data_IF_448526214363
#
_entry.id   IF_448526214363
#
_cell.length_a   1.000
_cell.length_b   1.000
_cell.length_c   1.000
_cell.angle_alpha   90.00
_cell.angle_beta   90.00
_cell.angle_gamma   90.00
#
_symmetry.space_group_name_H-M   'P 1'
#
loop_
_entity.id
_entity.type
_entity.pdbx_description
1 polymer ?
#
# COMPACT_ATOMS: atom_id res chain seq x y z
N UNK A 1 10.47 12.26 -3.15
CA UNK A 1 9.54 11.37 -2.29
C UNK A 1 10.90 10.79 -1.32
N UNK A 2 10.02 10.91 -0.17
CA UNK A 2 11.01 10.21 1.02
C UNK A 2 10.37 8.99 1.61
N UNK A 3 9.01 8.72 1.13
CA UNK A 3 8.26 7.52 1.52
C UNK A 3 8.29 6.50 -0.10
N UNK A 4 8.84 5.29 0.38
CA UNK A 4 8.95 4.34 -0.69
C UNK A 4 7.23 3.30 -0.31
N UNK A 5 6.34 3.05 -1.40
CA UNK A 5 5.20 2.30 -0.61
C UNK A 5 5.14 0.94 -1.21
N UNK A 6 6.54 0.59 -2.37
CA UNK A 6 6.29 -0.38 -2.87
C UNK A 6 7.04 -1.42 -1.72
N UNK A 7 6.62 -2.61 -1.74
CA UNK A 7 7.52 -3.76 -1.30
C UNK A 7 8.49 -4.13 -1.68
N UNK A 8 9.28 -4.99 -1.62
CA UNK A 8 10.25 -5.94 -1.31
C UNK A 8 10.99 -5.55 -3.34
N UNK A 9 10.52 -5.01 -4.08
CA UNK A 9 10.85 -4.55 -5.32
C UNK A 9 10.68 -3.33 -6.15
N UNK A 10 10.68 -2.04 -4.70
CA UNK A 10 10.96 -1.04 -5.62
C UNK A 10 12.43 -1.24 -6.18
N UNK A 11 12.69 -0.05 -7.13
CA UNK A 11 14.34 0.03 -7.34
C UNK A 11 14.92 0.79 -6.35
N UNK A 12 15.83 0.46 -6.28
CA UNK A 12 17.02 0.54 -4.69
C UNK A 12 17.16 2.21 -3.95
N UNK A 13 16.64 3.12 -5.24
CA UNK A 13 16.68 3.99 -4.41
C UNK A 13 15.35 4.98 -4.51
N UNK A 14 13.95 4.56 -4.96
CA UNK A 14 13.21 5.47 -5.00
C UNK A 14 12.78 5.74 -3.66
N UNK A 15 11.99 6.99 -3.57
CA UNK A 15 12.03 7.25 -1.75
C UNK A 15 12.89 7.77 -1.04
N UNK A 16 14.12 7.53 -1.60
CA UNK A 16 15.38 7.27 -0.65
C UNK A 16 15.41 9.11 -0.50
N UNK A 17 16.69 9.56 0.11
CA UNK A 17 16.73 10.98 0.61
C UNK A 17 18.14 11.36 -0.45
N UNK A 18 18.03 12.09 -1.25
CA UNK A 18 18.81 12.40 -2.55
C UNK A 18 19.99 13.04 -2.34
N UNK A 19 21.24 12.65 -3.22
CA UNK A 19 23.09 12.86 -3.24
C UNK A 19 22.80 14.31 -2.09
N UNK A 20 23.41 14.03 -1.13
CA UNK A 20 23.79 15.79 -0.88
C UNK A 20 23.08 16.29 0.20
N UNK A 21 21.80 15.55 0.34
CA UNK A 21 21.05 16.13 1.52
C UNK A 21 20.44 15.38 2.88
N UNK A 22 19.90 16.21 3.62
CA UNK A 22 19.46 15.62 4.66
C UNK A 22 18.70 16.36 5.41
N UNK A 23 17.50 15.25 5.73
CA UNK A 23 16.21 15.61 6.18
C UNK A 23 15.76 15.63 7.32
N UNK A 24 15.43 16.13 8.18
CA UNK A 24 15.04 16.67 9.41
C UNK A 24 13.27 16.29 9.24
N UNK A 25 12.48 15.07 9.57
CA UNK A 25 11.46 14.79 9.17
C UNK A 25 10.37 15.81 10.60
N UNK A 26 9.42 15.99 10.78
CA UNK A 26 8.91 16.82 11.47
C UNK A 26 7.64 16.18 11.66
N UNK A 27 7.00 15.48 10.81
CA UNK A 27 5.68 14.84 10.68
C UNK A 27 5.39 13.94 9.92
N UNK A 28 5.15 13.05 10.36
CA UNK A 28 4.56 12.05 9.51
C UNK A 28 3.01 11.89 9.36
N UNK A 29 1.76 11.76 8.38
CA UNK A 29 0.19 11.65 8.98
C UNK A 29 0.05 9.99 7.52
N UNK A 30 -0.37 9.14 8.22
CA UNK A 30 -0.74 7.96 7.67
C UNK A 30 -2.26 7.64 8.09
N UNK A 31 -3.09 7.33 7.23
CA UNK A 31 -4.34 7.64 6.82
C UNK A 31 -4.85 6.02 6.47
N UNK A 32 -5.66 6.01 6.94
CA UNK A 32 -6.54 4.42 6.13
C UNK A 32 -7.76 5.38 5.46
N UNK A 33 -7.85 5.61 4.27
CA UNK A 33 -8.88 5.60 3.50
C UNK A 33 -10.02 4.77 3.25
N UNK A 34 -9.51 3.62 4.10
CA UNK A 34 -10.65 2.54 3.43
C UNK A 34 -12.41 2.97 4.50
N UNK A 35 -13.61 2.97 4.16
CA UNK A 35 -14.40 3.25 4.48
C UNK A 35 -15.08 1.87 5.84
N UNK A 36 -14.79 0.51 5.48
CA UNK A 36 -14.83 -0.90 6.09
C UNK A 36 -13.94 -1.69 6.93
N UNK A 37 -12.40 -1.28 6.19
CA UNK A 37 -11.33 -2.08 6.66
C UNK A 37 -10.42 -1.58 7.22
N UNK A 38 -9.92 -2.37 8.73
CA UNK A 38 -8.88 -1.57 9.08
C UNK A 38 -7.84 -2.84 8.78
N UNK A 39 -6.86 -1.34 8.56
CA UNK A 39 -5.38 -1.90 7.90
C UNK A 39 -4.33 -1.79 9.14
N UNK A 40 -3.66 -2.74 8.88
CA UNK A 40 -2.65 -3.03 9.48
C UNK A 40 -1.28 -2.44 8.85
N UNK A 41 -0.37 -2.33 9.53
CA UNK A 41 0.97 -1.33 9.04
C UNK A 41 1.99 -1.75 9.45
N UNK A 42 3.36 -1.99 8.76
CA UNK A 42 4.96 -1.64 9.64
C UNK A 42 5.38 -0.44 8.75
N UNK A 43 6.09 0.42 9.81
CA UNK A 43 7.14 1.93 9.51
C UNK A 43 8.22 1.26 9.95
N UNK A 44 9.49 1.48 8.87
CA UNK A 44 10.84 1.23 8.83
C UNK A 44 11.44 2.95 8.59
N UNK A 45 12.69 2.39 8.92
CA UNK A 45 13.75 3.85 8.72
C UNK A 45 14.59 2.86 8.22
N UNK A 46 14.95 2.78 7.34
CA UNK A 46 16.08 1.99 6.31
C UNK A 46 17.15 3.28 6.12
N UNK A 47 18.29 2.71 6.82
CA UNK A 47 19.39 3.19 6.37
C UNK A 47 19.57 2.84 4.61
N UNK A 48 20.67 3.65 4.29
CA UNK A 48 21.62 3.16 2.92
C UNK A 48 22.12 1.98 2.96
N UNK A 49 21.67 1.41 1.74
CA UNK A 49 22.10 -0.21 1.69
C UNK A 49 21.47 -1.06 2.19
N UNK A 50 20.71 -0.53 3.41
CA UNK A 50 20.14 -2.09 3.95
C UNK A 50 19.24 -2.41 4.03
N UNK A 51 18.61 -3.89 3.79
CA UNK A 51 17.52 -4.54 3.40
C UNK A 51 16.37 -4.13 4.27
N UNK A 52 15.33 -3.71 4.10
CA UNK A 52 14.12 -3.83 5.03
C UNK A 52 14.13 -5.63 6.29
N UNK A 53 14.39 -4.76 7.07
CA UNK A 53 14.14 -5.99 8.26
C UNK A 53 13.69 -5.59 9.42
N UNK A 54 12.50 -6.56 9.72
CA UNK A 54 11.14 -5.99 10.76
C UNK A 54 11.61 -6.11 12.33
N UNK A 55 12.75 -6.93 12.27
CA UNK A 55 13.78 -6.87 13.31
C UNK A 55 14.84 -5.33 13.93
N UNK A 56 15.16 -4.63 12.96
CA UNK A 56 16.04 -4.28 12.86
C UNK A 56 15.60 -2.54 12.32
N UNK A 57 14.72 -2.22 11.49
CA UNK A 57 14.68 -1.05 11.10
C UNK A 57 13.18 -0.55 11.12
N UNK A 58 12.23 -1.55 11.81
CA UNK A 58 10.83 -1.12 12.10
C UNK A 58 11.07 -0.45 13.35
N UNK A 59 10.29 1.26 13.28
CA UNK A 59 10.19 1.93 14.34
C UNK A 59 8.23 1.94 14.57
N UNK A 60 7.33 1.47 13.58
CA UNK A 60 6.26 1.07 14.10
C UNK A 60 6.23 -0.66 14.00
N UNK A 61 5.37 -1.42 14.15
CA UNK A 61 5.22 -2.67 14.26
C UNK A 61 3.52 -3.03 14.28
N UNK A 62 3.09 -3.32 13.09
CA UNK A 62 1.89 -4.34 13.24
C UNK A 62 0.52 -3.38 13.78
N UNK A 63 0.63 -1.67 13.29
CA UNK A 63 -0.28 -1.18 14.05
C UNK A 63 -1.70 -0.86 13.32
N UNK A 64 -2.66 -1.43 14.20
CA UNK A 64 -3.99 -1.53 13.51
C UNK A 64 -4.43 -0.21 13.28
N UNK A 65 -5.16 0.02 12.39
CA UNK A 65 -5.77 1.50 11.66
C UNK A 65 -6.73 1.32 10.96
N UNK A 66 -7.81 1.48 12.49
CA UNK A 66 -9.58 1.73 11.73
C UNK A 66 -9.71 2.64 10.72
N UNK A 67 -11.25 2.42 9.85
CA UNK A 67 -11.38 2.84 8.85
C UNK A 67 -11.39 4.10 9.13
N UNK A 68 -11.14 5.27 7.97
CA UNK A 68 -10.86 6.92 8.27
C UNK A 68 -10.22 6.89 9.21
N UNK A 69 -9.27 6.49 9.80
CA UNK A 69 -8.36 7.06 10.95
C UNK A 69 -7.17 7.63 10.70
N UNK A 70 -6.72 8.19 11.42
CA UNK A 70 -4.79 9.08 10.88
C UNK A 70 -4.21 8.75 12.20
N UNK A 71 -2.66 8.22 12.05
CA UNK A 71 -2.27 7.69 12.54
C UNK A 71 -1.27 9.26 12.68
N UNK A 72 -0.75 9.93 13.66
CA UNK A 72 0.58 10.61 13.11
C UNK A 72 1.78 10.30 14.13
N UNK A 73 2.58 10.75 13.31
CA UNK A 73 4.18 10.36 13.68
C UNK A 73 4.91 11.81 13.93
N UNK A 74 5.43 12.13 15.30
CA UNK A 74 5.63 13.84 15.33
C UNK A 74 6.07 13.77 16.38
N UNK A 75 6.32 13.02 17.04
CA UNK A 75 6.86 12.84 18.44
C UNK A 75 8.23 12.74 18.67
N UNK A 76 8.45 12.24 17.68
CA UNK A 76 10.21 12.22 17.70
C UNK A 76 10.93 12.56 16.31
N UNK A 77 12.43 13.21 16.76
CA UNK A 77 13.22 13.91 15.58
C UNK A 77 13.48 12.80 14.99
N UNK A 78 13.49 12.12 13.92
CA UNK A 78 14.03 11.17 13.03
C UNK A 78 14.99 12.33 11.44
N UNK A 79 16.33 12.15 11.63
CA UNK A 79 16.99 12.55 10.70
C UNK A 79 17.33 11.51 9.80
N UNK A 80 17.12 11.97 8.44
CA UNK A 80 17.56 11.05 7.31
C UNK A 80 18.99 11.86 6.29
N UNK A 81 19.76 10.69 6.39
CA UNK A 81 20.69 11.26 5.06
C UNK A 81 21.09 10.86 4.03
N UNK A 82 21.51 10.74 3.36
CA UNK A 82 21.58 10.97 2.06
C UNK A 82 21.70 9.01 1.72
N UNK A 83 20.36 8.80 0.98
CA UNK A 83 19.97 7.23 0.50
C UNK A 83 19.38 6.36 1.79
N UNK A 84 19.01 7.36 2.87
CA UNK A 84 17.99 6.77 3.59
C UNK A 84 16.76 6.88 3.08
N UNK A 85 15.90 6.23 3.69
CA UNK A 85 14.06 5.99 2.93
C UNK A 85 12.83 6.09 4.48
N UNK A 86 12.21 6.30 4.40
CA UNK A 86 10.76 5.70 5.10
C UNK A 86 10.01 4.81 4.30
N UNK A 87 9.78 3.52 5.06
CA UNK A 87 8.85 2.30 4.10
C UNK A 87 7.76 2.44 4.86
N UNK A 88 7.07 2.39 3.99
CA UNK A 88 5.73 1.77 4.91
C UNK A 88 5.14 0.59 3.96
N UNK A 89 4.75 -0.50 4.74
CA UNK A 89 4.50 -1.69 4.57
C UNK A 89 2.99 -2.19 4.97
N UNK A 90 1.73 -1.78 3.89
CA UNK A 90 0.34 -2.35 4.46
C UNK A 90 0.63 -3.92 5.18
N UNK A 91 0.41 -4.08 6.04
CA UNK A 91 0.54 -5.63 6.45
C UNK A 91 -0.83 -5.99 5.62
N UNK A 92 -1.36 -7.08 4.49
CA UNK A 92 -2.33 -7.70 3.99
C UNK A 92 -3.36 -8.43 4.51
N UNK A 93 -3.09 -8.62 5.70
CA UNK A 93 -4.17 -8.98 6.42
C UNK A 93 -5.65 -8.27 6.48
N UNK A 94 -5.50 -7.12 5.43
CA UNK A 94 -6.86 -6.33 4.91
C UNK A 94 -6.43 -6.36 3.41
N UNK A 95 -6.17 -7.81 2.80
CA UNK A 95 -6.84 -7.84 1.58
C UNK A 95 -8.26 -6.93 1.33
N UNK A 96 -8.18 -6.37 0.57
CA UNK A 96 -9.92 -5.85 0.11
C UNK A 96 -10.25 -6.79 -0.30
N UNK A 97 -11.16 -7.44 0.92
CA UNK A 97 -11.94 -8.92 1.22
C UNK A 97 -12.31 -9.05 -0.39
N UNK A 98 -12.33 -10.54 -0.44
CA UNK A 98 -12.59 -11.18 -1.90
C UNK A 98 -14.18 -10.27 -2.04
N UNK A 99 -14.28 -9.42 -3.05
CA UNK A 99 -15.11 -8.70 -3.46
C UNK A 99 -16.41 -9.96 -4.28
N UNK A 100 -17.71 -10.14 -3.95
CA UNK A 100 -18.00 -10.68 -4.83
C UNK A 100 -18.32 -10.16 -6.44
N UNK A 101 -18.18 -11.23 -7.36
CA UNK A 101 -17.93 -10.52 -9.12
C UNK A 101 -19.42 -9.48 -8.99
N UNK A 102 -20.73 -9.86 -8.22
CA UNK A 102 -21.78 -9.00 -8.44
C UNK A 102 -21.72 -7.86 -7.60
N UNK A 103 -20.54 -7.48 -7.00
CA UNK A 103 -20.27 -6.34 -6.31
C UNK A 103 -18.87 -5.57 -6.60
N UNK A 104 -18.80 -5.57 -8.12
CA UNK A 104 -17.92 -4.72 -8.86
C UNK A 104 -18.11 -3.35 -9.02
N UNK A 105 -17.46 -2.44 -9.06
CA UNK A 105 -18.21 -1.11 -9.58
C UNK A 105 -17.10 -1.09 -10.88
N UNK A 106 -17.99 -0.47 -11.93
CA UNK A 106 -16.98 -0.61 -13.56
C UNK A 106 -16.13 0.84 -13.02
N UNK A 107 -15.17 0.30 -14.09
CA UNK A 107 -14.26 1.65 -14.26
C UNK A 107 -13.16 1.63 -13.27
N UNK A 108 -13.05 0.16 -12.13
CA UNK A 108 -12.16 0.10 -11.49
C UNK A 108 -11.22 -1.11 -11.81
N UNK A 109 -9.87 -1.17 -11.22
CA UNK A 109 -9.02 -2.56 -11.50
C UNK A 109 -9.29 -3.68 -10.45
N UNK A 110 -9.08 -4.63 -11.05
CA UNK A 110 -9.20 -5.69 -10.16
C UNK A 110 -8.44 -6.91 -10.58
N UNK A 111 -8.45 -7.77 -9.42
CA UNK A 111 -7.08 -9.00 -9.80
C UNK A 111 -8.71 -10.25 -9.46
N UNK A 112 -8.34 -10.93 -10.58
CA UNK A 112 -9.36 -12.03 -10.23
C UNK A 112 -8.62 -13.18 -9.20
N UNK A 113 -9.54 -13.52 -8.03
CA UNK A 113 -9.08 -14.30 -6.93
C UNK A 113 -9.39 -15.93 -6.94
N UNK A 114 -10.64 -16.04 -6.94
CA UNK A 114 -11.35 -17.18 -7.18
C UNK A 114 -12.57 -16.85 -8.90
N UNK A 115 -12.34 -17.52 -10.05
CA UNK A 115 -13.17 -17.73 -11.22
C UNK A 115 -14.81 -18.13 -11.11
N UNK A 116 -14.57 -19.24 -10.11
CA UNK A 116 -15.99 -19.85 -9.63
C UNK A 116 -16.16 -20.33 -11.20
N UNK A 117 -18.31 -20.10 -11.42
CA UNK A 117 -18.53 -19.99 -12.94
C UNK A 117 -18.48 -19.12 -13.42
N UNK A 118 -18.03 -17.66 -13.51
CA UNK A 118 -17.91 -16.21 -13.44
C UNK A 118 -17.40 -16.14 -14.45
N UNK A 119 -17.87 -15.60 -16.00
CA UNK A 119 -17.35 -15.30 -16.98
C UNK A 119 -17.20 -14.00 -16.73
N UNK A 120 -15.73 -13.83 -16.57
CA UNK A 120 -14.77 -12.37 -16.47
C UNK A 120 -14.91 -11.57 -17.51
N UNK A 121 -14.27 -12.43 -19.30
CA UNK A 121 -14.18 -11.69 -20.17
C UNK A 121 -15.33 -11.40 -20.27
N UNK A 122 -16.37 -11.05 -20.20
CA UNK A 122 -18.00 -10.53 -20.47
C UNK A 122 -18.11 -9.28 -19.87
N UNK A 123 -16.97 -8.66 -18.55
CA UNK A 123 -16.58 -7.57 -17.85
C UNK A 123 -15.43 -6.85 -18.08
N UNK A 124 -15.06 -7.27 -19.25
CA UNK A 124 -13.89 -6.59 -19.92
C UNK A 124 -12.25 -7.19 -19.16
N UNK A 125 -12.39 -8.49 -18.76
CA UNK A 125 -11.09 -9.48 -18.46
C UNK A 125 -10.37 -9.61 -20.09
N UNK A 126 -9.05 -9.81 -20.01
CA UNK A 126 -8.79 -10.72 -21.31
C UNK A 126 -8.91 -12.03 -20.98
N UNK A 127 -9.23 -12.51 -19.52
CA UNK A 127 -9.28 -14.42 -19.59
C UNK A 127 -10.14 -14.62 -18.30
N UNK A 128 -9.96 -16.00 -17.57
CA UNK A 128 -11.15 -16.07 -16.66
C UNK A 128 -10.10 -16.84 -15.61
N UNK A 129 -8.52 -16.19 -15.41
CA UNK A 129 -7.30 -16.95 -15.01
C UNK A 129 -7.53 -15.82 -13.34
N UNK A 130 -6.64 -16.92 -12.39
CA UNK A 130 -6.67 -16.17 -11.44
C UNK A 130 -5.41 -15.67 -11.53
N UNK A 131 -5.02 -14.36 -10.77
CA UNK A 131 -4.60 -13.56 -11.01
C UNK A 131 -4.15 -12.34 -11.76
N UNK A 132 -5.42 -12.87 -12.95
CA UNK A 132 -5.42 -12.04 -14.13
C UNK A 132 -5.82 -10.16 -13.51
N UNK A 133 -5.39 -9.78 -14.44
CA UNK A 133 -6.05 -7.90 -13.41
C UNK A 133 -6.67 -7.62 -14.88
N UNK A 134 -7.95 -6.71 -14.43
CA UNK A 134 -8.25 -5.59 -15.17
C UNK A 134 -9.39 -4.93 -15.08
N UNK A 135 -9.85 -4.08 -16.03
CA UNK A 135 -10.75 -2.98 -15.38
C UNK A 135 -11.85 -3.29 -15.83
N UNK A 136 -12.70 -3.56 -15.35
CA UNK A 136 -14.17 -4.03 -14.86
C UNK A 136 -14.77 -2.44 -15.53
N UNK A 137 -15.77 -3.55 -17.01
CA UNK A 137 -16.68 -2.46 -17.39
C UNK A 137 -18.09 -2.42 -17.00
N UNK A 138 -18.39 -3.66 -16.35
CA UNK A 138 -19.61 -3.72 -15.13
C UNK A 138 -19.36 -4.88 -14.72
N UNK A 139 -20.63 -4.80 -13.40
CA UNK A 139 -20.54 -6.11 -12.79
C UNK A 139 -20.98 -7.49 -13.11
N UNK A 140 -20.40 -8.72 -12.48
CA UNK A 140 -20.80 -9.88 -13.55
C UNK A 140 -21.72 -10.72 -12.54
N UNK A 141 -21.88 -11.59 -13.36
CA UNK A 141 -22.85 -12.73 -12.30
C UNK A 141 -22.01 -14.17 -12.31
N UNK A 142 -22.54 -15.06 -11.21
CA UNK A 142 -21.42 -16.12 -10.75
C UNK A 142 -21.26 -15.97 -9.29
N UNK A 143 -20.44 -16.79 -9.07
CA UNK A 143 -19.58 -17.15 -7.71
C UNK A 143 -18.16 -17.01 -7.73
N UNK A 144 -17.33 -16.18 -8.97
CA UNK A 144 -16.23 -15.58 -8.77
C UNK A 144 -16.17 -14.26 -7.51
N UNK A 145 -14.79 -14.21 -7.38
CA UNK A 145 -14.33 -13.00 -6.32
C UNK A 145 -12.99 -12.68 -6.82
N UNK A 146 -12.96 -11.25 -6.68
CA UNK A 146 -11.79 -10.33 -7.17
C UNK A 146 -11.51 -9.56 -5.96
N UNK A 147 -10.11 -9.19 -5.99
CA UNK A 147 -10.08 -8.16 -5.03
C UNK A 147 -9.39 -6.97 -5.94
N UNK A 148 -10.05 -5.84 -5.31
CA UNK A 148 -9.54 -4.55 -5.80
C UNK A 148 -7.97 -4.21 -6.34
N UNK A 149 -7.71 -3.81 -7.06
CA UNK A 149 -5.69 -3.16 -7.43
C UNK A 149 -5.81 -1.55 -7.46
N UNK A 150 -4.66 -1.49 -7.15
CA UNK A 150 -4.19 -0.07 -7.69
C UNK A 150 -4.54 1.27 -6.88
N UNK A 151 -4.89 1.05 -5.44
CA UNK A 151 -5.26 1.54 -4.31
C UNK A 151 -4.11 1.37 -3.20
N UNK A 152 -3.70 2.81 -3.06
CA UNK A 152 -2.95 2.52 -1.87
C UNK A 152 -3.54 1.82 -0.79
N UNK A 153 -3.14 1.05 0.16
CA UNK A 153 -3.81 0.69 1.43
C UNK A 153 -4.19 1.72 2.17
N UNK A 154 -2.86 2.85 1.87
CA UNK A 154 -2.72 3.33 3.25
C UNK A 154 -2.50 4.81 2.36
N UNK A 155 -3.07 6.15 3.07
CA UNK A 155 -2.63 7.44 2.48
C UNK A 155 -0.95 7.83 3.32
N UNK A 156 -0.15 8.52 2.70
CA UNK A 156 0.66 9.19 3.67
C UNK A 156 1.43 10.21 3.31
N UNK A 157 1.12 11.11 4.23
CA UNK A 157 1.87 12.66 3.92
C UNK A 157 3.29 12.78 5.24
N UNK A 158 4.83 13.08 4.71
CA UNK A 158 5.97 13.41 5.49
C UNK A 158 6.10 14.95 5.10
N UNK A 159 6.29 15.51 6.45
CA UNK A 159 6.81 17.06 6.24
C UNK A 159 7.69 16.93 6.72
N UNK A 160 9.19 17.61 6.31
CA UNK A 160 10.42 17.96 6.37
C UNK A 160 10.85 18.95 6.32
N UNK A 161 12.58 19.42 6.52
CA UNK A 161 13.18 20.48 6.59
C UNK A 161 14.34 19.61 6.31
N UNK A 162 15.20 20.47 4.92
CA UNK A 162 16.53 20.46 4.09
C UNK A 162 16.81 20.96 5.55
N UNK A 163 18.25 20.51 6.02
CA UNK A 163 18.91 20.82 7.56
C UNK A 163 20.93 20.60 6.43
#
# INVERSE_FOLDING_TARGET
NVLDSAGANAAPYEGAVPQNKTYAITNILICNPSTSDTIAFDMHLVPFNDPIDTNTTAVVKSLSLPPGETFTFDSERVILEQGDRIVLIANAAGSFGNISVGSIVPGKTYQIVTPGDTDFVSINSPNNTVGTSFIASAAGAGTGTVTLEGYSALAATVSYMEV
#
